data_IF_414136939674
#
_entry.id   IF_414136939674
#
_cell.length_a   1.000
_cell.length_b   1.000
_cell.length_c   1.000
_cell.angle_alpha   90.00
_cell.angle_beta   90.00
_cell.angle_gamma   90.00
#
_symmetry.space_group_name_H-M   'P 1'
#
loop_
_entity.id
_entity.type
_entity.pdbx_description
1 polymer ?
#
# COMPACT_ATOMS: atom_id res chain seq x y z
N UNK A 1 9.55 14.52 38.61
CA UNK A 1 10.00 13.58 37.84
C UNK A 1 9.20 13.47 36.54
N UNK A 2 9.40 14.09 34.94
CA UNK A 2 8.45 14.05 34.27
C UNK A 2 8.43 13.21 33.73
N UNK A 3 7.92 12.07 33.18
CA UNK A 3 8.03 10.88 31.99
C UNK A 3 7.51 11.69 30.95
N UNK A 4 8.64 11.74 30.09
CA UNK A 4 8.63 12.72 28.70
C UNK A 4 7.84 11.45 27.84
N UNK A 5 6.75 12.26 27.35
CA UNK A 5 6.25 11.26 26.59
C UNK A 5 6.87 10.63 25.20
N UNK A 6 7.62 9.61 25.01
CA UNK A 6 8.12 9.12 24.57
C UNK A 6 7.14 8.62 23.19
N UNK A 7 7.57 9.52 22.00
CA UNK A 7 6.47 9.50 20.69
C UNK A 7 6.85 8.07 20.53
N UNK A 8 5.85 7.39 20.34
CA UNK A 8 5.36 5.95 19.76
C UNK A 8 5.83 5.80 18.10
N UNK A 9 6.73 5.47 17.68
CA UNK A 9 7.39 5.41 16.41
C UNK A 9 6.15 4.64 15.52
N UNK A 10 5.66 5.22 14.77
CA UNK A 10 4.92 4.72 14.04
C UNK A 10 5.31 3.73 12.59
N UNK A 11 5.59 2.60 12.06
CA UNK A 11 6.33 2.78 10.77
C UNK A 11 5.61 1.13 10.11
N UNK A 12 6.05 1.44 8.75
CA UNK A 12 4.96 0.32 7.76
C UNK A 12 5.54 -1.40 8.44
N UNK A 13 4.66 -2.04 8.30
CA UNK A 13 5.35 -3.63 8.07
C UNK A 13 4.64 -4.32 7.41
N UNK A 14 5.33 -5.46 6.17
CA UNK A 14 4.87 -5.92 5.39
C UNK A 14 5.18 -7.47 5.67
N UNK A 15 4.19 -8.26 5.84
CA UNK A 15 4.36 -10.12 6.22
C UNK A 15 3.51 -10.62 5.17
N UNK A 16 3.87 -11.63 4.88
CA UNK A 16 3.67 -12.35 3.90
C UNK A 16 3.07 -14.03 4.54
N UNK A 17 1.82 -14.04 4.50
CA UNK A 17 0.66 -15.23 4.87
C UNK A 17 0.09 -16.08 4.27
N UNK A 18 0.12 -17.43 3.85
CA UNK A 18 -0.47 -18.16 3.07
C UNK A 18 -0.16 -17.19 1.54
N UNK A 19 0.77 -16.97 0.74
CA UNK A 19 0.88 -16.75 -0.17
C UNK A 19 0.08 -15.11 -1.06
N UNK A 20 -0.17 -14.53 0.84
CA UNK A 20 -0.75 -12.99 0.66
C UNK A 20 -0.08 -11.97 1.50
N UNK A 21 0.16 -10.84 0.59
CA UNK A 21 1.09 -9.95 1.68
C UNK A 21 -0.02 -8.79 1.63
N UNK A 22 0.65 -8.77 2.96
CA UNK A 22 -0.52 -8.09 4.15
C UNK A 22 0.64 -6.52 4.58
N UNK A 23 -0.15 -5.35 4.17
CA UNK A 23 1.42 -4.30 5.03
C UNK A 23 0.23 -3.53 5.98
N UNK A 24 0.70 -3.28 6.77
CA UNK A 24 0.38 -2.42 8.39
C UNK A 24 0.90 -1.38 8.65
N UNK A 25 0.01 -0.05 9.45
CA UNK A 25 0.64 0.80 10.43
C UNK A 25 1.00 -0.20 11.32
N UNK A 26 2.45 -0.15 11.76
CA UNK A 26 2.43 -0.61 13.45
C UNK A 26 3.64 0.16 14.47
N UNK A 27 3.20 0.07 15.55
CA UNK A 27 3.94 0.80 16.41
C UNK A 27 4.64 -0.49 17.63
N UNK A 28 5.37 0.38 17.93
CA UNK A 28 6.47 -0.74 19.46
C UNK A 28 5.55 -0.35 20.55
N UNK A 29 5.76 -1.47 21.17
CA UNK A 29 5.33 -1.11 22.61
C UNK A 29 5.64 -1.79 23.59
N UNK A 30 6.04 -1.44 24.60
CA UNK A 30 6.60 -2.46 25.61
C UNK A 30 5.41 -3.27 26.53
N UNK A 31 5.74 -4.01 26.61
CA UNK A 31 4.53 -5.59 27.53
C UNK A 31 5.08 -6.02 28.50
N UNK A 32 4.64 -5.37 29.99
CA UNK A 32 5.36 -6.29 31.05
C UNK A 32 5.78 -7.32 31.19
N UNK A 33 6.78 -8.04 31.18
CA UNK A 33 7.25 -9.49 31.15
C UNK A 33 7.47 -10.15 30.04
N UNK A 34 7.03 -9.40 28.93
CA UNK A 34 7.23 -9.95 27.81
C UNK A 34 8.33 -8.94 26.40
N UNK A 35 8.71 -7.72 27.38
CA UNK A 35 9.43 -7.16 26.55
C UNK A 35 8.83 -6.07 24.75
N UNK A 36 9.37 -5.70 24.04
CA UNK A 36 9.18 -5.19 23.21
C UNK A 36 8.37 -5.83 21.99
N UNK A 37 7.06 -5.14 22.02
CA UNK A 37 5.84 -5.95 20.84
C UNK A 37 5.79 -4.91 19.53
N UNK A 38 5.26 -5.16 18.68
CA UNK A 38 4.62 -4.78 17.87
C UNK A 38 3.39 -4.88 17.77
N UNK A 39 2.59 -3.63 18.06
CA UNK A 39 0.77 -3.34 17.52
C UNK A 39 0.75 -2.45 16.59
N UNK A 40 -0.35 -3.79 15.91
CA UNK A 40 -0.98 -3.04 14.79
C UNK A 40 -1.41 -2.08 15.39
N UNK A 41 -1.47 -0.54 14.37
CA UNK A 41 -2.11 0.51 14.56
C UNK A 41 -3.16 0.55 13.45
N UNK A 42 -2.96 0.25 12.48
CA UNK A 42 -3.99 0.08 11.36
C UNK A 42 -3.77 -0.62 9.84
N UNK A 43 -4.54 -1.28 9.21
CA UNK A 43 -4.25 -2.12 8.21
C UNK A 43 -4.20 -1.13 6.74
N UNK A 44 -3.03 -0.87 5.65
CA UNK A 44 -2.63 -0.52 4.78
C UNK A 44 -3.47 -1.01 3.72
N UNK A 45 -2.89 -2.24 3.16
CA UNK A 45 -3.41 -3.18 1.98
C UNK A 45 -2.96 -4.35 2.11
N UNK A 46 -3.49 -5.53 0.63
CA UNK A 46 -3.49 -6.74 1.01
C UNK A 46 -3.05 -6.91 -0.61
N UNK A 47 -2.28 -7.90 -0.78
CA UNK A 47 -1.83 -7.95 -2.23
C UNK A 47 -1.82 -9.63 -2.55
N UNK A 48 -1.96 -10.16 -3.22
CA UNK A 48 -2.46 -11.51 -3.96
C UNK A 48 -0.97 -11.62 -4.91
N UNK A 49 -0.81 -12.73 -5.10
CA UNK A 49 0.22 -13.77 -6.50
C UNK A 49 1.30 -12.74 -6.15
N UNK A 50 1.97 -12.02 -5.29
CA UNK A 50 3.00 -11.32 -5.70
C UNK A 50 3.75 -11.82 -3.84
N UNK A 51 5.21 -11.79 -3.76
CA UNK A 51 6.01 -12.13 -2.86
C UNK A 51 6.31 -10.87 -2.07
N UNK A 52 6.54 -10.95 -1.00
CA UNK A 52 6.70 -9.96 -0.04
C UNK A 52 8.14 -8.98 -0.49
N UNK A 53 9.04 -9.27 -1.58
CA UNK A 53 10.01 -7.88 -2.15
C UNK A 53 9.41 -7.24 -3.16
N UNK A 54 8.89 -7.54 -4.10
CA UNK A 54 8.03 -6.84 -5.32
C UNK A 54 6.99 -6.42 -3.99
N UNK A 55 6.01 -6.63 -3.50
CA UNK A 55 4.66 -5.80 -2.83
C UNK A 55 5.62 -4.86 -1.87
N UNK A 56 6.38 -5.09 -1.52
CA UNK A 56 7.48 -3.97 -0.40
C UNK A 56 7.95 -3.04 -1.47
N UNK A 57 8.85 -3.39 -2.32
CA UNK A 57 9.11 -2.19 -3.18
C UNK A 57 7.89 -1.47 -4.33
N UNK A 58 6.93 -2.12 -4.62
CA UNK A 58 6.26 -1.49 -5.21
C UNK A 58 5.33 -0.36 -4.28
N UNK A 59 5.14 -0.89 -3.39
CA UNK A 59 4.50 0.17 -2.20
C UNK A 59 5.29 0.77 -1.69
N UNK A 60 6.63 1.13 -1.57
CA UNK A 60 7.48 1.94 -0.75
C UNK A 60 7.96 3.10 -2.32
N UNK A 61 7.91 2.51 -3.44
CA UNK A 61 7.99 3.50 -4.49
C UNK A 61 6.63 4.39 -4.57
N UNK A 62 5.58 3.92 -4.05
CA UNK A 62 4.64 4.82 -4.57
C UNK A 62 3.90 5.16 -3.41
N UNK A 63 4.80 6.01 -2.46
CA UNK A 63 4.88 5.86 -1.28
C UNK A 63 3.57 5.67 -0.53
N UNK A 64 2.86 4.46 -0.25
CA UNK A 64 2.15 3.80 0.75
C UNK A 64 0.62 4.38 0.44
N UNK A 65 0.36 4.69 -1.24
CA UNK A 65 -0.39 5.61 -1.55
C UNK A 65 -1.14 5.38 -2.65
N UNK A 66 -2.46 5.25 -2.52
CA UNK A 66 -3.13 4.75 -4.22
C UNK A 66 -2.66 5.99 -5.11
N UNK A 67 -2.16 5.46 -6.43
CA UNK A 67 -1.91 6.69 -7.33
C UNK A 67 -2.53 7.11 -7.88
N UNK A 68 -3.81 7.03 -7.91
CA UNK A 68 -5.19 7.77 -8.54
C UNK A 68 -5.46 8.80 -7.71
N UNK A 69 -5.90 8.77 -6.24
CA UNK A 69 -6.67 9.04 -5.34
C UNK A 69 -5.41 9.69 -4.22
N UNK A 70 -4.51 9.08 -4.01
CA UNK A 70 -3.56 9.45 -2.69
C UNK A 70 -4.65 8.64 -1.70
N UNK A 71 -5.39 8.06 -1.37
CA UNK A 71 -6.18 7.41 -0.62
C UNK A 71 -4.39 6.08 -0.04
N UNK A 72 -4.96 6.05 1.45
CA UNK A 72 -3.73 5.29 2.00
C UNK A 72 -4.06 4.37 2.63
N UNK A 73 -5.68 3.72 2.51
CA UNK A 73 -5.92 2.35 2.88
C UNK A 73 -6.93 1.42 1.77
N UNK A 74 -6.71 -0.04 2.17
CA UNK A 74 -7.34 -0.68 0.99
C UNK A 74 -6.96 -0.91 0.32
N UNK A 75 -5.43 -0.60 0.62
CA UNK A 75 -4.14 -0.47 -1.10
C UNK A 75 -4.18 -1.76 -1.66
N UNK A 76 -4.32 -2.28 -2.93
CA UNK A 76 -3.97 -3.17 -3.85
C UNK A 76 -2.77 -2.97 -4.53
N UNK A 77 -2.43 -3.72 -5.56
CA UNK A 77 -1.24 -3.84 -6.78
C UNK A 77 -2.36 -4.08 -7.85
N UNK A 78 -2.25 -3.50 -8.82
CA UNK A 78 -2.50 -3.70 -9.95
C UNK A 78 -1.75 -3.41 -11.38
N UNK A 79 -2.18 -3.79 -12.26
CA UNK A 79 -1.39 -3.71 -13.77
C UNK A 79 -1.56 -2.17 -14.33
N UNK A 80 -0.62 -1.47 -14.98
CA UNK A 80 -1.21 -0.42 -15.39
C UNK A 80 -1.89 -0.70 -17.25
N UNK A 81 -0.84 -1.49 -17.78
CA UNK A 81 -1.52 -2.41 -18.73
C UNK A 81 -1.90 -3.90 -18.28
N UNK A 82 -3.52 -3.89 -17.90
CA UNK A 82 -4.13 -5.45 -17.96
C UNK A 82 -3.52 -6.79 -18.96
N UNK A 83 -3.37 -7.79 -17.26
CA UNK A 83 -2.83 -8.91 -18.08
C UNK A 83 -3.84 -9.41 -19.60
N UNK A 84 -5.24 -9.34 -19.90
CA UNK A 84 -6.23 -9.28 -20.34
C UNK A 84 -6.16 -8.70 -21.89
N UNK A 85 -5.25 -7.55 -22.00
CA UNK A 85 -4.54 -6.51 -23.23
C UNK A 85 -3.13 -6.85 -23.25
N UNK A 86 -2.07 -7.57 -22.31
CA UNK A 86 -1.00 -8.32 -23.10
C UNK A 86 0.02 -7.64 -22.14
N UNK A 87 -0.42 -7.29 -20.61
CA UNK A 87 0.64 -6.63 -20.27
C UNK A 87 1.54 -7.48 -19.39
N UNK A 88 2.43 -6.90 -18.39
CA UNK A 88 3.13 -7.68 -17.81
C UNK A 88 3.20 -7.87 -16.82
N UNK A 89 4.54 -8.59 -15.67
CA UNK A 89 4.15 -8.40 -14.45
C UNK A 89 5.28 -7.95 -13.80
N UNK A 90 5.79 -7.37 -14.66
CA UNK A 90 6.86 -6.45 -14.48
C UNK A 90 6.93 -5.23 -13.49
N UNK A 91 7.51 -4.98 -12.51
CA UNK A 91 7.39 -3.85 -11.90
C UNK A 91 7.10 -2.23 -12.16
N UNK A 92 7.60 -2.43 -13.20
CA UNK A 92 7.29 -0.78 -13.69
C UNK A 92 5.64 -0.77 -14.69
N UNK A 93 5.12 -1.97 -15.00
CA UNK A 93 3.67 -2.08 -15.21
C UNK A 93 2.40 -2.83 -13.88
N UNK A 94 2.99 -2.83 -12.43
CA UNK A 94 2.93 -2.51 -11.61
C UNK A 94 2.76 -1.41 -10.89
N UNK A 95 1.09 -1.58 -9.84
CA UNK A 95 1.49 0.49 -9.48
C UNK A 95 0.16 0.31 -8.36
N UNK A 96 -0.16 0.86 -7.42
CA UNK A 96 -0.56 0.58 -6.36
C UNK A 96 -2.15 1.55 -6.15
N UNK A 97 -3.20 1.24 -6.51
CA UNK A 97 -4.26 1.53 -5.76
C UNK A 97 -5.26 0.88 -4.73
N UNK A 98 -5.87 2.09 -4.29
CA UNK A 98 -6.90 1.51 -3.32
C UNK A 98 -8.12 0.66 -4.16
N UNK A 99 -8.84 -0.30 -3.22
CA UNK A 99 -9.91 -0.90 -4.15
C UNK A 99 -10.77 -0.17 -5.09
N UNK A 100 -11.10 1.00 -4.24
CA UNK A 100 -12.10 1.38 -5.03
C UNK A 100 -11.66 2.03 -6.23
N UNK A 101 -10.76 2.58 -6.73
CA UNK A 101 -10.09 2.64 -7.58
C UNK A 101 -9.63 1.82 -8.64
N UNK A 102 -9.65 1.10 -7.60
CA UNK A 102 -8.65 -0.62 -8.76
C UNK A 102 -10.30 -1.26 -9.33
N UNK A 103 -11.27 -1.15 -8.49
CA UNK A 103 -12.81 -1.41 -8.71
C UNK A 103 -12.94 -0.78 -10.26
N UNK A 104 -13.14 0.57 -9.99
CA UNK A 104 -13.66 1.66 -11.28
C UNK A 104 -12.30 1.30 -12.18
N UNK A 105 -11.07 1.52 -12.24
CA UNK A 105 -10.38 0.97 -13.39
C UNK A 105 -10.35 -0.41 -14.39
N UNK A 106 -10.93 -1.46 -13.71
CA UNK A 106 -11.21 -2.69 -14.38
C UNK A 106 -10.11 -2.84 -15.19
N UNK A 107 -10.24 -3.44 -16.31
CA UNK A 107 -9.22 -3.80 -17.24
C UNK A 107 -8.94 -2.94 -18.57
N UNK A 108 -9.64 -1.14 -17.96
CA UNK A 108 -9.06 -0.20 -18.57
C UNK A 108 -7.44 0.23 -18.70
N UNK A 109 -7.14 1.14 -19.68
CA UNK A 109 -5.60 1.37 -19.42
C UNK A 109 -6.16 2.37 -19.36
N UNK A 110 -5.08 3.36 -18.21
CA UNK A 110 -5.80 4.35 -18.29
C UNK A 110 -4.23 5.56 -18.93
N UNK A 111 -4.52 6.20 -19.47
CA UNK A 111 -3.59 7.15 -20.11
C UNK A 111 -2.55 7.85 -18.73
N UNK A 112 -1.74 7.80 -18.54
CA UNK A 112 -0.38 8.49 -17.28
C UNK A 112 -1.13 9.73 -17.14
N UNK A 113 -1.60 10.04 -16.13
CA UNK A 113 -2.60 11.12 -14.95
C UNK A 113 -1.39 12.41 -15.85
N UNK A 114 -1.78 13.10 -16.30
CA UNK A 114 -0.98 14.38 -16.86
C UNK A 114 -1.00 15.24 -15.07
N UNK A 115 0.64 16.09 -14.88
CA UNK A 115 0.93 16.19 -13.88
C UNK A 115 -0.01 17.43 -12.93
N UNK A 116 -1.08 18.23 -14.06
CA UNK A 116 -1.73 19.20 -13.49
C UNK A 116 -3.07 18.55 -12.80
N UNK A 117 -3.29 17.34 -13.44
CA UNK A 117 -4.38 16.44 -12.72
C UNK A 117 -4.40 15.61 -11.41
N UNK A 118 -3.34 16.07 -10.63
CA UNK A 118 -3.35 15.47 -9.58
C UNK A 118 -3.43 16.08 -8.27
N UNK A 119 -3.82 17.49 -8.75
CA UNK A 119 -4.43 18.61 -7.40
C UNK A 119 -6.01 19.25 -7.32
N UNK A 120 -6.43 18.40 -8.68
CA UNK A 120 -8.07 18.53 -8.52
C UNK A 120 -8.93 17.53 -8.52
N UNK A 121 -9.27 17.35 -7.12
CA UNK A 121 -9.44 15.70 -6.88
C UNK A 121 -10.41 15.03 -8.05
N UNK A 122 -9.96 14.03 -8.05
CA UNK A 122 -11.29 13.02 -8.84
C UNK A 122 -12.34 12.67 -7.69
N UNK A 123 -13.56 13.59 -8.03
CA UNK A 123 -15.05 13.73 -8.02
C UNK A 123 -15.57 13.54 -9.16
N UNK A 124 -15.64 12.19 -9.40
CA UNK A 124 -16.95 12.08 -10.46
C UNK A 124 -16.93 10.17 -10.19
#
# INVERSE_FOLDING_TARGET
MIWGVVSTMVFIRIKQIKGICYAYWVKNVWVPGKGSRQKVVAYIGRVKGLDRFNASAIFKRDAYTCQLCGWMQDLTIDHKLPISKGGSNDLSNLWTLCRSCNSRKKDRVLEEPKPEQIREGFYY
#
